data_IF_316013149336
#
_entry.id   IF_316013149336
#
_cell.length_a   1.000
_cell.length_b   1.000
_cell.length_c   1.000
_cell.angle_alpha   90.00
_cell.angle_beta   90.00
_cell.angle_gamma   90.00
#
_symmetry.space_group_name_H-M   'P 1'
#
loop_
_entity.id
_entity.type
_entity.pdbx_description
1 polymer ?
#
# COMPACT_ATOMS: atom_id res chain seq x y z
N UNK A 1 -30.96 -14.14 34.60
CA UNK A 1 -29.84 -13.28 34.53
C UNK A 1 -29.41 -13.76 32.89
N UNK A 2 -29.58 -13.27 31.92
CA UNK A 2 -28.95 -13.96 30.35
C UNK A 2 -27.60 -13.12 30.68
N UNK A 3 -26.52 -12.98 30.56
CA UNK A 3 -25.66 -12.45 30.10
C UNK A 3 -25.37 -12.58 28.77
N UNK A 4 -25.61 -11.92 27.83
CA UNK A 4 -25.14 -11.49 26.65
C UNK A 4 -24.18 -11.29 25.68
N UNK A 5 -22.78 -11.94 25.36
CA UNK A 5 -21.81 -11.59 25.14
C UNK A 5 -22.18 -10.85 23.78
N UNK A 6 -21.85 -9.59 23.93
CA UNK A 6 -21.76 -9.04 22.35
C UNK A 6 -20.48 -9.32 21.74
N UNK A 7 -20.60 -9.53 20.85
CA UNK A 7 -19.64 -10.52 19.71
C UNK A 7 -19.89 -9.21 19.25
N UNK A 8 -19.02 -8.19 18.81
CA UNK A 8 -18.77 -7.47 17.81
C UNK A 8 -18.11 -7.56 17.23
N UNK A 9 -19.04 -8.44 15.54
CA UNK A 9 -18.69 -8.71 14.46
C UNK A 9 -17.97 -7.58 13.65
N UNK A 10 -16.56 -7.04 14.20
CA UNK A 10 -16.10 -6.32 12.73
C UNK A 10 -15.69 -6.85 11.64
N UNK A 11 -16.52 -6.61 10.83
CA UNK A 11 -16.06 -7.20 9.23
C UNK A 11 -15.75 -6.01 8.48
N UNK A 12 -13.94 -6.39 8.98
CA UNK A 12 -13.34 -5.58 8.01
C UNK A 12 -13.29 -6.45 6.95
N UNK A 13 -13.78 -5.41 5.93
CA UNK A 13 -13.33 -5.76 4.38
C UNK A 13 -12.08 -5.21 4.23
N UNK A 14 -10.96 -6.68 3.73
CA UNK A 14 -9.80 -6.50 3.75
C UNK A 14 -9.99 -5.64 2.18
N UNK A 15 -9.08 -4.62 2.08
CA UNK A 15 -9.06 -3.81 0.79
C UNK A 15 -7.86 -3.90 0.50
N UNK A 16 -6.82 -4.83 -0.08
CA UNK A 16 -5.66 -5.34 -0.43
C UNK A 16 -5.81 -4.89 -2.58
N UNK A 17 -4.54 -4.07 -2.70
CA UNK A 17 -4.31 -3.89 -4.24
C UNK A 17 -2.93 -4.45 -4.26
N UNK A 18 -2.81 -5.52 -5.11
CA UNK A 18 -1.59 -6.16 -5.50
C UNK A 18 -1.31 -5.85 -7.45
N UNK A 19 -0.11 -5.09 -7.24
CA UNK A 19 0.16 -4.70 -8.91
C UNK A 19 1.30 -5.61 -9.40
N UNK A 20 1.28 -5.69 -10.46
CA UNK A 20 2.75 -6.60 -11.02
C UNK A 20 3.26 -6.35 -12.04
N UNK A 21 4.72 -6.19 -12.29
CA UNK A 21 5.03 -5.73 -13.81
C UNK A 21 6.30 -6.26 -13.49
N UNK A 22 6.57 -6.72 -15.30
CA UNK A 22 8.05 -7.12 -15.24
C UNK A 22 8.49 -8.13 -14.33
N UNK A 23 8.04 -8.91 -13.30
CA UNK A 23 8.27 -9.68 -11.89
C UNK A 23 8.69 -9.11 -11.05
N UNK A 24 8.46 -7.85 -11.14
CA UNK A 24 8.29 -6.72 -9.98
C UNK A 24 6.88 -6.89 -9.34
N UNK A 25 6.74 -6.97 -7.86
CA UNK A 25 5.08 -6.61 -7.66
C UNK A 25 5.17 -5.20 -6.41
N UNK A 26 4.25 -5.35 -6.11
CA UNK A 26 3.90 -4.35 -4.70
C UNK A 26 2.43 -4.85 -4.42
N UNK A 27 2.47 -4.81 -3.35
CA UNK A 27 1.08 -5.09 -2.93
C UNK A 27 1.12 -4.00 -1.09
N UNK A 28 -0.44 -3.71 -1.59
CA UNK A 28 -1.07 -2.37 -0.41
C UNK A 28 -2.28 -2.81 0.28
N UNK A 29 -2.33 -2.09 1.64
CA UNK A 29 -3.11 -2.42 2.30
C UNK A 29 -4.21 -1.05 2.55
N UNK A 30 -5.62 -0.94 2.39
CA UNK A 30 -6.03 0.44 3.01
C UNK A 30 -5.56 1.42 4.37
N UNK A 31 -5.69 2.11 4.56
CA UNK A 31 -5.04 2.78 5.56
C UNK A 31 -3.53 2.57 6.07
N UNK A 32 -3.41 1.91 5.18
CA UNK A 32 -1.33 1.37 5.48
C UNK A 32 -0.54 2.62 4.83
N UNK A 33 0.39 2.64 5.74
CA UNK A 33 1.62 3.44 5.38
C UNK A 33 2.91 2.69 4.96
N UNK A 34 2.54 1.32 4.72
CA UNK A 34 3.57 0.63 4.13
C UNK A 34 3.29 -0.09 3.10
N UNK A 35 3.68 -0.35 1.55
CA UNK A 35 3.84 -0.99 0.47
C UNK A 35 4.54 -2.35 0.57
N UNK A 36 4.53 -3.47 0.20
CA UNK A 36 4.80 -4.60 0.25
C UNK A 36 5.68 -4.59 -0.74
N UNK A 37 6.84 -5.20 -0.99
CA UNK A 37 7.35 -5.45 -2.58
C UNK A 37 7.98 -6.58 -2.75
N UNK A 38 8.76 -6.68 -4.03
CA UNK A 38 9.39 -8.09 -3.78
C UNK A 38 10.94 -7.82 -3.41
N UNK A 39 11.17 -6.63 -2.77
CA UNK A 39 12.66 -6.73 -1.98
C UNK A 39 12.74 -6.00 -0.55
N UNK A 40 11.34 -6.60 -0.15
CA UNK A 40 10.75 -6.24 1.22
C UNK A 40 9.43 -5.33 1.39
N UNK A 41 9.47 -4.11 2.76
CA UNK A 41 8.52 -2.92 3.28
C UNK A 41 9.04 -1.68 2.41
N UNK A 42 8.56 -0.75 2.37
CA UNK A 42 8.77 0.39 1.61
C UNK A 42 7.64 1.47 2.22
N UNK A 43 8.29 2.56 3.28
CA UNK A 43 7.26 3.67 4.16
C UNK A 43 6.57 4.15 2.90
N UNK A 44 5.91 4.59 2.98
CA UNK A 44 5.29 5.77 2.34
C UNK A 44 5.14 6.94 2.94
N UNK A 45 5.10 7.88 1.87
CA UNK A 45 4.96 9.32 1.78
C UNK A 45 3.80 9.59 2.51
N UNK A 46 2.66 9.19 2.19
CA UNK A 46 1.41 9.07 2.55
C UNK A 46 0.45 7.92 2.50
N UNK A 47 -0.56 7.57 3.55
CA UNK A 47 -1.16 6.94 3.54
C UNK A 47 -1.38 6.07 2.26
N UNK A 48 -2.14 5.01 2.07
CA UNK A 48 -2.64 4.41 1.02
C UNK A 48 -4.65 4.78 1.77
N UNK A 49 -5.23 5.44 0.49
CA UNK A 49 -6.50 5.87 1.47
C UNK A 49 -8.05 5.06 0.61
N UNK A 50 -8.89 4.74 0.95
CA UNK A 50 -10.17 4.43 -0.41
C UNK A 50 -10.74 5.10 -0.10
N UNK A 51 -11.32 5.58 -1.89
CA UNK A 51 -12.23 6.98 -2.07
C UNK A 51 -12.91 6.40 -3.17
N UNK A 52 -13.98 6.58 -3.10
CA UNK A 52 -15.09 6.20 -4.15
C UNK A 52 -15.20 4.44 -4.70
N UNK A 53 -14.31 3.65 -3.82
CA UNK A 53 -14.45 2.56 -4.40
C UNK A 53 -12.65 2.15 -5.29
N UNK A 54 -11.99 3.01 -5.68
CA UNK A 54 -10.94 3.54 -5.81
C UNK A 54 -10.03 3.24 -4.46
N UNK A 55 -7.89 2.67 -4.82
CA UNK A 55 -7.41 2.79 -3.64
C UNK A 55 -6.46 3.71 -4.24
N UNK A 56 -6.85 4.95 -3.47
CA UNK A 56 -5.36 6.33 -3.83
C UNK A 56 -4.22 5.97 -3.09
N UNK A 57 -2.56 5.99 -3.97
CA UNK A 57 -1.93 5.14 -3.84
C UNK A 57 -0.96 6.53 -3.67
N UNK A 58 0.60 6.25 -3.30
CA UNK A 58 1.25 7.58 -3.87
C UNK A 58 1.93 6.95 -5.20
N UNK A 59 1.44 7.32 -5.87
CA UNK A 59 1.71 7.04 -7.39
C UNK A 59 3.25 6.81 -7.80
N UNK A 60 4.12 7.90 -7.65
CA UNK A 60 5.37 8.08 -7.60
C UNK A 60 6.18 6.69 -6.95
N UNK A 61 5.91 6.74 -5.72
CA UNK A 61 6.44 5.28 -5.03
C UNK A 61 6.49 4.16 -5.74
N UNK A 62 4.95 3.80 -5.89
CA UNK A 62 4.81 2.69 -6.58
C UNK A 62 5.35 2.76 -8.09
N UNK A 63 5.07 3.54 -8.75
CA UNK A 63 5.90 3.26 -10.03
C UNK A 63 7.79 2.95 -9.93
N UNK A 64 8.12 3.93 -9.13
CA UNK A 64 9.87 3.68 -8.40
C UNK A 64 9.50 2.26 -8.36
N UNK A 65 8.64 1.34 -7.46
CA UNK A 65 8.85 0.11 -7.09
C UNK A 65 8.49 -0.73 -8.24
N UNK A 66 7.56 -0.29 -9.23
CA UNK A 66 7.49 -1.22 -10.27
C UNK A 66 8.10 -0.91 -11.16
N UNK A 67 9.17 -0.10 -11.14
CA UNK A 67 10.22 -0.51 -12.12
C UNK A 67 9.82 0.68 -13.22
N UNK A 68 8.59 1.58 -13.54
CA UNK A 68 8.09 2.26 -14.27
C UNK A 68 8.73 3.39 -14.74
N UNK A 69 9.44 4.01 -13.20
CA UNK A 69 10.51 5.45 -13.35
C UNK A 69 11.26 5.04 -12.58
N UNK A 70 12.59 5.06 -13.58
CA UNK A 70 14.58 4.93 -12.95
C UNK A 70 14.48 6.56 -12.88
N UNK A 71 14.25 7.02 -11.89
CA UNK A 71 14.81 7.92 -10.99
C UNK A 71 16.28 7.91 -10.95
N UNK A 72 17.31 8.38 -11.23
CA UNK A 72 18.70 8.40 -10.86
C UNK A 72 18.93 9.35 -9.90
N UNK A 73 19.41 9.18 -8.80
CA UNK A 73 19.84 9.73 -7.34
C UNK A 73 20.11 10.66 -7.97
N UNK A 74 19.78 11.86 -8.50
CA UNK A 74 20.83 13.67 -8.57
C UNK A 74 21.33 13.59 -7.39
N UNK A 75 22.81 12.68 -7.50
CA UNK A 75 23.93 13.14 -6.39
C UNK A 75 24.18 14.53 -6.55
N UNK A 76 23.51 15.52 -5.41
CA UNK A 76 24.11 17.00 -5.30
C UNK A 76 25.54 16.47 -4.95
N UNK A 77 26.18 17.10 -6.03
CA UNK A 77 27.61 17.13 -5.67
C UNK A 77 28.16 18.47 -4.85
N UNK A 78 29.25 18.22 -3.70
CA UNK A 78 29.30 19.56 -2.54
C UNK A 78 29.13 20.30 -2.89
#
# INVERSE_FOLDING_TARGET
MHTGSVQQFMAFKEWVVTLKRDGRWVKMGAFSWEMETDRGKVKLERPVFPDKGELIVPLRQVAEALGVLSIKKVKRLP
#
